data_IF_030513549047
#
_entry.id   IF_030513549047
#
_cell.length_a   1.000
_cell.length_b   1.000
_cell.length_c   1.000
_cell.angle_alpha   90.00
_cell.angle_beta   90.00
_cell.angle_gamma   90.00
#
_symmetry.space_group_name_H-M   'P 1'
#
loop_
_entity.id
_entity.type
_entity.pdbx_description
1 polymer ?
#
# COMPACT_ATOMS: atom_id res chain seq x y z
N UNK A 1 -14.41 -26.54 16.83
CA UNK A 1 -14.89 -25.43 16.38
C UNK A 1 -14.23 -24.58 17.72
N UNK A 2 -12.47 -24.18 17.74
CA UNK A 2 -12.34 -22.97 18.41
C UNK A 2 -12.18 -21.81 18.10
N UNK A 3 -12.70 -20.74 18.71
CA UNK A 3 -13.17 -19.23 18.37
C UNK A 3 -11.86 -18.82 17.83
N UNK A 4 -12.22 -18.02 16.20
CA UNK A 4 -10.47 -17.23 16.13
C UNK A 4 -10.45 -16.34 17.14
N UNK A 5 -9.61 -15.93 17.49
CA UNK A 5 -9.18 -15.18 18.16
C UNK A 5 -10.08 -13.53 17.81
N UNK A 6 -10.79 -12.69 18.51
CA UNK A 6 -11.04 -11.10 18.33
C UNK A 6 -9.86 -10.29 17.89
N UNK A 7 -10.01 -9.62 16.95
CA UNK A 7 -9.11 -8.51 16.44
C UNK A 7 -8.14 -8.08 17.55
N UNK A 8 -7.07 -8.44 17.62
CA UNK A 8 -6.56 -7.48 18.66
C UNK A 8 -6.37 -6.51 18.14
N UNK A 9 -6.91 -4.88 19.10
CA UNK A 9 -6.81 -3.43 19.18
C UNK A 9 -5.77 -3.11 19.22
N UNK A 10 -5.38 -3.35 17.27
CA UNK A 10 -3.87 -2.31 17.12
C UNK A 10 -3.30 -1.50 17.96
N UNK A 11 -2.07 -1.64 18.55
CA UNK A 11 -1.80 -0.32 19.70
C UNK A 11 -2.05 0.65 18.80
N UNK A 12 -2.35 2.16 19.09
CA UNK A 12 -1.99 3.34 18.66
C UNK A 12 -0.79 3.90 18.12
N UNK A 13 -0.98 4.27 16.80
CA UNK A 13 0.39 4.65 16.46
C UNK A 13 1.41 5.66 17.89
N UNK A 14 2.63 5.78 17.57
CA UNK A 14 3.09 6.60 18.55
C UNK A 14 2.71 8.24 18.50
N UNK A 15 2.93 8.70 19.41
CA UNK A 15 2.72 10.22 19.78
C UNK A 15 3.36 10.80 18.43
N UNK A 16 4.57 10.96 18.29
CA UNK A 16 5.05 11.78 17.03
C UNK A 16 4.57 11.08 15.95
N UNK A 17 3.91 10.01 15.74
CA UNK A 17 3.51 10.03 14.31
C UNK A 17 2.29 10.59 13.89
N UNK A 18 1.77 10.40 14.90
CA UNK A 18 -0.10 11.37 15.05
C UNK A 18 0.23 12.44 15.16
N UNK A 19 0.90 12.80 15.71
CA UNK A 19 1.32 14.53 15.61
C UNK A 19 1.77 14.98 14.03
N UNK A 20 2.50 14.52 13.12
CA UNK A 20 3.26 14.78 12.20
C UNK A 20 2.23 13.72 11.19
N UNK A 21 1.34 13.50 11.30
CA UNK A 21 0.19 12.94 10.30
C UNK A 21 -0.69 13.94 10.34
N UNK A 22 -1.33 14.93 11.54
CA UNK A 22 -1.79 15.83 12.22
C UNK A 22 -2.02 16.65 10.52
N UNK A 23 -0.45 17.31 10.96
CA UNK A 23 -0.21 18.62 9.96
C UNK A 23 -0.70 18.14 8.43
N UNK A 24 -1.08 17.40 7.90
CA UNK A 24 -1.68 17.13 6.91
C UNK A 24 -3.36 16.84 6.82
N UNK A 25 -3.82 17.80 7.65
CA UNK A 25 -5.24 17.49 7.54
C UNK A 25 -5.74 18.88 6.79
N UNK A 26 -6.61 18.15 5.90
CA UNK A 26 -7.32 19.43 4.88
C UNK A 26 -6.17 19.36 3.55
N UNK A 27 -4.85 18.68 3.59
CA UNK A 27 -4.16 18.67 2.28
C UNK A 27 -4.49 18.26 1.18
N UNK A 28 -5.13 17.23 1.07
CA UNK A 28 -6.29 16.08 0.23
C UNK A 28 -7.48 16.86 -0.01
N UNK A 29 -7.95 17.83 0.21
CA UNK A 29 -9.65 17.88 0.41
C UNK A 29 -9.88 18.21 -0.85
N UNK A 30 -11.30 17.37 -1.56
CA UNK A 30 -11.46 17.39 -2.70
C UNK A 30 -10.78 16.57 -3.65
N UNK A 31 -9.94 15.54 -3.65
CA UNK A 31 -8.88 14.36 -3.74
C UNK A 31 -9.85 13.34 -3.98
N UNK A 32 -9.31 12.19 -4.88
CA UNK A 32 -9.48 11.06 -4.81
C UNK A 32 -8.73 9.88 -4.15
N UNK A 33 -8.79 9.32 -3.68
CA UNK A 33 -7.54 7.74 -3.47
C UNK A 33 -7.83 6.52 -3.72
N UNK A 34 -6.82 5.85 -4.67
CA UNK A 34 -7.49 4.06 -4.83
C UNK A 34 -6.50 3.64 -3.73
N UNK A 35 -6.72 2.76 -2.80
CA UNK A 35 -5.73 2.04 -2.46
C UNK A 35 -6.38 0.71 -2.29
N UNK A 36 -5.06 -0.32 -2.88
CA UNK A 36 -5.18 -2.16 -2.63
C UNK A 36 -4.61 -2.43 -1.09
N UNK A 37 -4.76 -3.42 -0.64
CA UNK A 37 -4.49 -3.99 0.34
C UNK A 37 -5.79 -3.14 1.13
N UNK A 38 -6.43 -2.51 1.15
CA UNK A 38 -7.15 -1.42 2.02
C UNK A 38 -7.71 -1.51 3.43
N UNK A 39 -8.00 -3.11 3.62
CA UNK A 39 -8.57 -3.53 4.75
C UNK A 39 -7.68 -4.06 5.94
N UNK A 40 -6.22 -4.14 5.56
CA UNK A 40 -5.34 -4.17 7.04
C UNK A 40 -4.31 -3.83 6.78
N UNK A 41 -3.29 -3.67 7.99
CA UNK A 41 -1.78 -3.60 8.07
C UNK A 41 -2.11 -1.94 7.05
N UNK A 42 -0.32 -1.57 6.19
CA UNK A 42 -0.09 -0.65 5.63
C UNK A 42 -1.36 -0.04 4.70
N UNK A 43 -2.19 -1.15 4.32
CA UNK A 43 -3.40 -0.15 3.42
C UNK A 43 -4.34 0.65 4.11
N UNK A 44 -4.48 -0.21 5.08
CA UNK A 44 -5.36 0.46 6.22
C UNK A 44 -5.11 1.90 6.61
N UNK A 45 -4.13 1.58 7.11
CA UNK A 45 -3.09 2.82 7.81
C UNK A 45 -3.30 3.76 7.00
N UNK A 46 -2.90 3.72 5.48
CA UNK A 46 -3.10 4.62 4.54
C UNK A 46 -4.34 5.34 4.27
N UNK A 47 -5.25 4.48 3.71
CA UNK A 47 -6.55 4.96 3.23
C UNK A 47 -7.17 5.77 4.91
N UNK A 48 -6.79 5.40 5.81
CA UNK A 48 -7.14 6.20 7.27
C UNK A 48 -6.64 7.73 6.77
N UNK A 49 -5.05 7.79 6.68
CA UNK A 49 -4.46 8.87 6.60
C UNK A 49 -4.66 9.75 5.77
N UNK A 50 -4.69 9.31 4.60
CA UNK A 50 -5.54 9.99 3.30
C UNK A 50 -6.92 10.30 3.45
N UNK A 51 -7.86 9.52 4.02
CA UNK A 51 -8.96 10.25 4.47
C UNK A 51 -9.17 11.44 5.50
N UNK A 52 -8.02 11.25 6.86
CA UNK A 52 -7.96 12.35 7.38
C UNK A 52 -7.37 13.44 6.88
N UNK A 53 -6.48 13.47 5.86
CA UNK A 53 -5.77 15.06 5.20
C UNK A 53 -6.76 14.85 3.99
N UNK A 54 -8.15 14.67 4.03
CA UNK A 54 -9.45 15.28 3.29
C UNK A 54 -9.91 14.34 1.80
N UNK A 55 -8.97 13.91 1.95
CA UNK A 55 -9.29 12.89 0.53
C UNK A 55 -10.62 11.91 0.64
N UNK A 56 -11.15 11.53 -0.25
CA UNK A 56 -12.36 10.54 -0.41
C UNK A 56 -11.91 9.37 -0.84
N UNK A 57 -12.25 7.92 -0.49
CA UNK A 57 -10.56 6.66 -0.63
C UNK A 57 -11.88 5.60 -1.36
N UNK A 58 -10.97 5.18 -2.24
CA UNK A 58 -11.77 3.59 -2.43
C UNK A 58 -10.98 2.42 -2.10
N UNK A 59 -11.55 1.97 -1.61
CA UNK A 59 -10.95 0.54 -0.82
C UNK A 59 -11.07 -0.94 -1.40
N UNK A 60 -9.34 -1.24 -1.96
CA UNK A 60 -9.90 -2.42 -2.64
C UNK A 60 -8.90 -3.61 -1.69
N UNK A 61 -9.69 -4.82 -2.36
CA UNK A 61 -8.77 -5.93 -1.06
C UNK A 61 -10.02 -6.90 -1.51
N UNK A 62 -9.28 -8.04 -0.94
CA UNK A 62 -10.31 -9.54 -1.99
C UNK A 62 -11.47 -9.56 -0.46
N UNK A 63 -11.50 -9.32 0.58
CA UNK A 63 -12.38 -9.27 1.63
C UNK A 63 -13.21 -7.98 2.26
N UNK A 64 -14.73 -8.20 1.46
CA UNK A 64 -15.80 -7.49 2.15
C UNK A 64 -15.61 -6.87 3.84
N UNK A 65 -15.45 -7.82 4.80
CA UNK A 65 -15.76 -6.82 5.98
C UNK A 65 -14.60 -6.21 6.26
N UNK A 66 -13.27 -6.51 6.04
CA UNK A 66 -12.52 -5.71 6.78
C UNK A 66 -12.32 -4.09 6.01
N UNK A 67 -12.98 -4.35 4.56
CA UNK A 67 -13.24 -2.71 4.03
C UNK A 67 -14.23 -1.77 4.43
N UNK A 68 -15.19 -2.79 4.49
CA UNK A 68 -16.14 -2.12 5.21
C UNK A 68 -15.91 -1.68 6.69
N UNK A 69 -15.00 -2.15 7.41
CA UNK A 69 -14.60 -1.67 8.87
C UNK A 69 -13.60 0.00 8.58
N UNK A 70 -12.85 -0.49 7.74
CA UNK A 70 -11.82 0.93 7.03
C UNK A 70 -13.15 1.68 6.63
N UNK A 71 -14.28 1.46 5.89
CA UNK A 71 -15.09 2.40 5.16
C UNK A 71 -16.15 3.23 6.21
N UNK A 72 -16.49 2.53 7.13
CA UNK A 72 -16.83 3.16 8.30
C UNK A 72 -16.13 4.06 8.94
N UNK A 73 -14.85 3.75 9.70
CA UNK A 73 -13.89 4.48 10.05
C UNK A 73 -14.01 5.98 9.14
N UNK A 74 -13.59 5.93 8.31
CA UNK A 74 -13.51 7.26 7.02
C UNK A 74 -14.67 7.95 6.99
N UNK A 75 -15.83 7.32 7.33
CA UNK A 75 -17.48 8.11 7.63
C UNK A 75 -17.49 8.54 8.56
N UNK A 76 -16.63 7.97 9.68
CA UNK A 76 -16.17 8.89 10.89
C UNK A 76 -15.11 10.32 10.84
N UNK A 77 -14.77 10.33 9.56
CA UNK A 77 -13.83 11.83 9.65
C UNK A 77 -14.53 12.50 8.68
N UNK A 78 -15.73 12.39 8.28
CA UNK A 78 -16.66 12.77 7.42
C UNK A 78 -16.43 12.70 6.05
N UNK A 79 -15.50 12.07 5.50
CA UNK A 79 -15.34 11.84 3.94
C UNK A 79 -15.96 10.34 3.63
N UNK A 80 -15.90 10.70 2.12
CA UNK A 80 -16.68 9.18 1.45
C UNK A 80 -15.88 7.96 1.24
N UNK A 81 -16.35 6.91 1.09
CA UNK A 81 -15.32 5.68 1.23
C UNK A 81 -16.33 5.24 0.23
N UNK A 82 -15.83 4.24 -0.81
CA UNK A 82 -15.92 2.85 -1.89
C UNK A 82 -15.43 2.11 -1.46
N UNK A 83 -16.21 0.77 -0.79
CA UNK A 83 -15.42 -0.58 -0.55
C UNK A 83 -15.33 -1.62 -1.89
N UNK A 84 -14.90 -1.91 -2.19
CA UNK A 84 -15.09 -3.22 -3.47
C UNK A 84 -14.09 -4.15 -3.26
N UNK A 85 -14.76 -5.41 -3.03
CA UNK A 85 -13.85 -6.38 -3.11
C UNK A 85 -13.47 -7.05 -4.39
N UNK A 86 -11.83 -7.01 -4.56
CA UNK A 86 -11.44 -7.20 -5.82
C UNK A 86 -10.07 -8.28 -5.69
N UNK A 87 -9.70 -9.02 -6.19
CA UNK A 87 -7.91 -9.42 -6.34
C UNK A 87 -7.36 -8.51 -7.35
N UNK A 88 -6.01 -8.18 -7.05
CA UNK A 88 -5.78 -7.30 -8.08
C UNK A 88 -4.89 -8.44 -8.97
N UNK A 89 -4.79 -9.41 -9.00
CA UNK A 89 -4.50 -10.24 -9.82
C UNK A 89 -5.61 -10.63 -11.17
N UNK A 90 -6.77 -10.55 -10.78
CA UNK A 90 -7.60 -10.13 -12.09
C UNK A 90 -7.61 -9.02 -12.54
N UNK A 91 -6.93 -8.45 -13.89
CA UNK A 91 -7.29 -7.33 -14.53
C UNK A 91 -8.49 -6.82 -14.91
N UNK A 92 -9.15 -7.41 -15.77
CA UNK A 92 -10.85 -7.20 -16.05
C UNK A 92 -11.32 -6.69 -14.60
N UNK A 93 -11.40 -7.32 -14.11
CA UNK A 93 -12.11 -7.22 -12.26
C UNK A 93 -11.49 -5.68 -11.56
N UNK A 94 -10.20 -5.72 -11.90
CA UNK A 94 -9.49 -3.91 -11.19
C UNK A 94 -9.92 -3.32 -11.93
N UNK A 95 -10.26 -3.38 -13.27
CA UNK A 95 -10.81 -1.74 -14.17
C UNK A 95 -12.00 -1.61 -13.76
N UNK A 96 -13.06 -2.70 -13.46
CA UNK A 96 -13.97 -2.80 -13.59
C UNK A 96 -14.82 -1.57 -11.91
N UNK A 97 -13.86 -2.25 -10.53
CA UNK A 97 -13.69 -1.78 -9.67
C UNK A 97 -13.12 -0.24 -9.77
N UNK A 98 -12.05 -0.17 -10.60
CA UNK A 98 -11.76 1.29 -10.74
C UNK A 98 -12.64 2.22 -11.37
N UNK A 99 -13.44 1.96 -12.15
CA UNK A 99 -14.67 2.41 -13.23
C UNK A 99 -15.88 2.66 -12.51
N UNK A 100 -16.07 1.97 -11.15
CA UNK A 100 -17.05 1.60 -10.26
C UNK A 100 -16.43 2.66 -9.51
N UNK A 101 -15.28 2.93 -8.73
CA UNK A 101 -15.08 4.04 -7.75
C UNK A 101 -14.81 5.40 -8.36
N UNK A 102 -14.64 5.38 -9.46
CA UNK A 102 -14.38 6.54 -10.24
C UNK A 102 -16.01 7.33 -10.51
N UNK A 103 -16.75 6.29 -10.79
CA UNK A 103 -18.45 6.64 -10.36
C UNK A 103 -18.82 6.87 -9.60
N UNK A 104 -18.71 6.82 -8.57
CA UNK A 104 -18.82 6.91 -6.94
C UNK A 104 -18.07 8.39 -6.15
N UNK A 105 -16.68 7.84 -6.28
CA UNK A 105 -16.03 9.04 -5.50
C UNK A 105 -15.73 10.23 -6.62
N UNK A 106 -15.56 10.16 -7.85
CA UNK A 106 -14.76 10.74 -8.83
C UNK A 106 -13.17 10.38 -9.43
N UNK A 107 -12.58 10.62 -10.34
CA UNK A 107 -11.38 9.98 -10.82
C UNK A 107 -10.03 10.20 -10.31
N UNK A 108 -9.54 9.06 -9.79
CA UNK A 108 -8.06 9.31 -9.03
C UNK A 108 -7.29 9.86 -9.07
N UNK A 109 -6.52 10.54 -8.33
CA UNK A 109 -5.78 11.70 -7.92
C UNK A 109 -4.34 10.82 -7.28
N UNK A 110 -4.69 9.92 -6.76
CA UNK A 110 -3.45 9.12 -5.66
C UNK A 110 -3.92 7.56 -6.11
N UNK A 111 -3.23 6.90 -6.20
CA UNK A 111 -3.10 5.36 -6.36
C UNK A 111 -2.19 4.81 -5.39
N UNK A 112 -2.54 4.07 -4.32
CA UNK A 112 -1.76 3.09 -3.85
C UNK A 112 -1.68 1.74 -3.92
N UNK A 113 -0.79 1.38 -4.70
CA UNK A 113 -0.93 -0.17 -4.76
C UNK A 113 0.06 -0.96 -3.87
N UNK A 114 -0.78 -1.33 -2.35
CA UNK A 114 -0.27 -1.66 -1.19
C UNK A 114 -0.93 -3.94 -0.99
N UNK A 115 -1.14 -3.68 -2.18
CA UNK A 115 -1.98 -5.22 -1.88
C UNK A 115 -0.41 -6.11 -2.19
N UNK A 116 -0.28 -7.43 -1.45
CA UNK A 116 0.96 -8.28 -1.53
C UNK A 116 0.88 -9.16 -0.63
N UNK A 117 1.47 -10.69 -1.18
CA UNK A 117 1.29 -11.44 -0.35
C UNK A 117 3.24 -12.24 -0.25
N UNK A 118 3.10 -13.02 0.68
CA UNK A 118 4.50 -13.65 0.65
C UNK A 118 4.54 -14.58 0.19
N UNK A 119 5.96 -15.45 -0.32
CA UNK A 119 6.75 -16.16 -1.02
C UNK A 119 8.41 -16.64 -0.06
N UNK A 120 8.11 -16.87 0.91
CA UNK A 120 9.59 -16.81 2.01
C UNK A 120 9.51 -18.21 1.83
N UNK A 121 10.74 -18.77 1.71
CA UNK A 121 11.11 -20.20 2.01
C UNK A 121 12.25 -20.47 0.99
N UNK A 122 12.97 -21.38 1.90
CA UNK A 122 14.35 -21.76 1.70
C UNK A 122 13.94 -22.45 0.03
N UNK A 123 15.01 -22.19 -0.91
CA UNK A 123 14.67 -22.33 -2.39
C UNK A 123 14.62 -23.55 -2.68
N UNK A 124 15.06 -24.68 -2.00
CA UNK A 124 14.51 -25.83 -2.53
C UNK A 124 13.09 -26.31 -1.59
N UNK A 125 12.51 -25.69 -0.86
CA UNK A 125 11.45 -25.61 -0.31
C UNK A 125 9.99 -24.78 -0.93
N UNK A 126 10.93 -23.62 -1.76
CA UNK A 126 10.11 -23.04 -2.50
C UNK A 126 9.03 -23.52 -3.57
N UNK A 127 7.79 -24.00 -3.01
CA UNK A 127 6.78 -24.51 -4.09
C UNK A 127 6.41 -23.65 -4.93
N UNK A 128 6.58 -24.34 -6.35
CA UNK A 128 6.82 -23.17 -7.67
C UNK A 128 5.08 -22.30 -7.84
N UNK A 129 3.93 -22.82 -6.93
CA UNK A 129 2.89 -21.97 -7.45
C UNK A 129 2.90 -20.91 -6.36
N UNK A 130 3.72 -21.04 -5.43
CA UNK A 130 3.56 -19.92 -4.07
C UNK A 130 4.26 -18.80 -4.70
N UNK A 131 5.50 -19.12 -5.16
CA UNK A 131 6.39 -18.12 -6.19
C UNK A 131 5.51 -17.31 -7.35
N UNK A 132 4.94 -17.89 -8.00
CA UNK A 132 3.83 -17.77 -9.54
C UNK A 132 3.03 -16.48 -8.82
N UNK A 133 2.16 -17.34 -7.54
CA UNK A 133 1.30 -16.18 -6.84
C UNK A 133 1.80 -15.22 -6.16
N UNK A 134 2.97 -14.94 -5.56
CA UNK A 134 4.04 -13.41 -5.35
C UNK A 134 4.29 -12.56 -6.76
N UNK A 135 4.73 -13.13 -7.97
CA UNK A 135 5.04 -12.51 -8.88
C UNK A 135 3.23 -11.94 -9.44
N UNK A 136 2.30 -12.77 -9.25
CA UNK A 136 1.11 -12.17 -9.88
C UNK A 136 0.64 -10.83 -9.13
N UNK A 137 0.71 -11.40 -7.50
CA UNK A 137 0.10 -10.67 -6.78
C UNK A 137 1.20 -9.03 -6.42
N UNK A 138 2.28 -9.19 -6.17
CA UNK A 138 3.10 -8.11 -5.91
C UNK A 138 3.68 -7.67 -7.45
N UNK A 139 3.89 -8.23 -9.00
CA UNK A 139 4.15 -7.32 -9.71
C UNK A 139 2.81 -7.20 -10.61
N UNK A 140 2.29 -8.28 -11.22
CA UNK A 140 1.27 -7.96 -11.88
C UNK A 140 0.15 -7.38 -11.22
N UNK A 141 -0.60 -7.52 -10.27
CA UNK A 141 -1.30 -6.74 -9.33
C UNK A 141 -1.34 -5.42 -9.26
N UNK A 142 0.44 -4.39 -8.99
CA UNK A 142 0.86 -2.98 -9.54
C UNK A 142 0.43 -2.85 -10.94
N UNK A 143 0.70 -3.65 -11.88
CA UNK A 143 0.69 -3.11 -12.90
C UNK A 143 -1.04 -3.32 -13.52
N UNK A 144 -1.48 -4.17 -12.93
CA UNK A 144 -3.16 -3.56 -13.30
C UNK A 144 -3.57 -2.73 -12.33
N UNK A 145 -3.32 -2.33 -11.19
CA UNK A 145 -4.44 -0.79 -10.29
C UNK A 145 -3.72 0.22 -11.47
N UNK A 146 -2.51 0.18 -11.38
CA UNK A 146 -1.99 1.71 -12.27
C UNK A 146 -2.37 1.43 -13.75
N UNK A 147 -2.66 0.47 -14.42
CA UNK A 147 -3.34 0.52 -15.93
C UNK A 147 -4.92 1.29 -15.40
N UNK A 148 -5.55 0.64 -14.73
CA UNK A 148 -7.03 0.75 -14.51
C UNK A 148 -7.07 2.15 -14.03
N UNK A 149 -6.64 2.93 -13.57
CA UNK A 149 -6.25 4.77 -12.94
C UNK A 149 -5.73 5.60 -14.16
N UNK A 150 -4.88 5.05 -15.09
CA UNK A 150 -4.05 5.27 -15.68
C UNK A 150 -4.62 6.47 -16.49
N UNK A 151 -5.84 6.17 -17.18
CA UNK A 151 -6.09 7.01 -18.16
C UNK A 151 -7.09 8.26 -17.74
N UNK A 152 -7.81 8.13 -16.64
CA UNK A 152 -7.89 9.12 -15.77
C UNK A 152 -7.20 10.28 -15.47
N UNK A 153 -6.15 9.67 -15.08
CA UNK A 153 -4.77 10.46 -14.70
C UNK A 153 -4.26 11.53 -15.77
N UNK A 154 -3.92 10.77 -16.61
CA UNK A 154 -3.89 11.06 -18.07
C UNK A 154 -4.52 12.44 -18.75
N UNK A 155 -5.80 12.28 -18.77
CA UNK A 155 -7.07 13.41 -19.37
C UNK A 155 -6.64 14.19 -17.77
N UNK A 156 -6.29 14.13 -17.07
CA UNK A 156 -6.34 15.21 -16.36
C UNK A 156 -4.70 16.00 -16.06
N UNK A 157 -3.88 15.43 -16.40
CA UNK A 157 -2.28 15.65 -16.65
C UNK A 157 -1.85 15.99 -15.20
N UNK A 158 -2.16 15.05 -14.57
CA UNK A 158 -1.57 15.12 -13.13
C UNK A 158 -2.18 13.53 -12.37
N UNK A 159 -1.41 13.08 -11.58
CA UNK A 159 -1.56 12.16 -10.51
C UNK A 159 -0.30 11.79 -9.77
N UNK A 160 -0.91 10.58 -8.23
CA UNK A 160 0.65 10.83 -8.01
C UNK A 160 0.44 8.89 -7.94
N UNK A 161 1.46 7.96 -7.80
CA UNK A 161 0.98 6.55 -8.45
C UNK A 161 1.98 6.16 -6.90
N UNK A 162 2.04 5.80 -5.85
CA UNK A 162 2.38 5.11 -4.74
C UNK A 162 2.65 4.03 -5.00
N UNK A 163 3.97 2.85 -5.00
CA UNK A 163 3.83 1.41 -4.71
C UNK A 163 4.50 0.98 -3.72
N UNK A 164 4.01 0.39 -2.68
CA UNK A 164 4.48 -0.24 -1.42
C UNK A 164 5.27 -1.82 -2.01
N UNK A 165 6.43 -1.14 -1.96
CA UNK A 165 7.59 -2.76 -2.37
C UNK A 165 8.03 -2.91 -1.21
N UNK A 166 9.30 -3.25 -0.65
CA UNK A 166 9.91 -3.68 0.68
C UNK A 166 11.45 -3.08 0.62
N UNK A 167 12.05 -3.15 1.52
CA UNK A 167 13.53 -3.25 1.71
C UNK A 167 14.27 -4.50 0.95
N UNK A 168 13.57 -5.47 1.27
CA UNK A 168 13.67 -6.38 0.35
C UNK A 168 13.87 -6.20 -1.38
N UNK A 169 13.26 -5.23 -1.94
CA UNK A 169 13.11 -4.51 -3.55
C UNK A 169 14.92 -4.54 -3.49
N UNK A 170 15.50 -4.11 -2.62
CA UNK A 170 17.26 -3.77 -2.65
C UNK A 170 18.10 -4.62 -1.98
N UNK A 171 17.60 -5.55 -0.91
CA UNK A 171 18.78 -5.87 0.34
C UNK A 171 17.77 -7.66 0.08
N UNK A 172 18.41 -8.27 -0.72
CA UNK A 172 17.78 -9.92 -0.70
C UNK A 172 18.26 -10.48 0.99
N UNK A 173 17.60 -11.14 0.65
CA UNK A 173 18.09 -12.10 2.21
C UNK A 173 17.57 -13.90 2.20
N UNK A 174 18.44 -14.57 2.73
CA UNK A 174 18.23 -15.73 3.29
C UNK A 174 16.47 -15.90 3.30
N UNK A 175 16.72 -17.77 2.46
CA UNK A 175 14.96 -17.79 2.89
C UNK A 175 13.95 -16.95 1.76
N UNK A 176 14.50 -15.88 1.49
CA UNK A 176 13.83 -15.02 0.66
C UNK A 176 13.40 -15.02 -0.70
N UNK A 177 13.79 -15.81 -1.15
CA UNK A 177 13.89 -15.67 -2.95
C UNK A 177 13.04 -15.68 -3.66
N UNK A 178 11.62 -16.13 -3.49
CA UNK A 178 10.37 -15.57 -3.96
C UNK A 178 9.74 -13.88 -3.41
N UNK A 179 10.02 -14.13 -2.37
CA UNK A 179 9.39 -12.56 -2.21
C UNK A 179 10.20 -11.75 -2.84
N UNK A 180 11.51 -11.72 -2.32
CA UNK A 180 12.85 -10.54 -2.87
C UNK A 180 12.84 -10.64 -4.40
N UNK A 181 12.62 -12.12 -5.22
CA UNK A 181 12.25 -11.36 -6.59
C UNK A 181 11.01 -10.55 -6.88
N UNK A 182 9.77 -10.79 -6.21
CA UNK A 182 9.10 -10.52 -6.42
C UNK A 182 9.06 -8.87 -6.09
N UNK A 183 9.58 -8.64 -5.05
CA UNK A 183 10.00 -6.99 -4.81
C UNK A 183 10.86 -5.97 -5.80
N UNK A 184 12.14 -6.90 -6.03
CA UNK A 184 12.68 -6.21 -7.17
C UNK A 184 12.22 -6.11 -8.31
N UNK A 185 11.34 -7.19 -8.80
CA UNK A 185 10.37 -6.88 -9.51
C UNK A 185 9.17 -6.41 -9.92
N UNK A 186 8.65 -5.27 -8.31
CA UNK A 186 7.72 -4.73 -8.06
C UNK A 186 8.59 -2.85 -8.29
N UNK A 187 9.83 -2.67 -7.67
CA UNK A 187 10.28 -2.08 -7.37
C UNK A 187 11.06 -1.44 -9.40
N UNK A 188 11.85 -2.53 -9.73
CA UNK A 188 12.11 -2.37 -11.53
C UNK A 188 10.80 -1.72 -12.16
N UNK A 189 9.76 -2.40 -11.90
CA UNK A 189 8.23 -1.99 -12.72
C UNK A 189 8.34 -0.62 -12.32
N UNK A 190 7.90 0.12 -11.02
CA UNK A 190 7.75 1.35 -10.68
C UNK A 190 8.27 1.88 -11.64
N UNK A 191 10.01 1.95 -11.54
CA UNK A 191 10.83 2.72 -11.97
C UNK A 191 10.74 3.35 -13.40
N UNK A 192 10.48 1.93 -14.43
CA UNK A 192 10.44 1.90 -15.54
C UNK A 192 9.04 2.87 -15.89
N UNK A 193 8.09 2.80 -15.36
CA UNK A 193 6.65 3.65 -15.44
C UNK A 193 6.72 5.28 -15.19
N UNK A 194 7.54 5.00 -14.25
CA UNK A 194 7.85 6.62 -13.89
C UNK A 194 8.73 7.46 -15.25
N UNK A 195 9.35 6.50 -15.45
CA UNK A 195 10.02 7.21 -16.87
C UNK A 195 8.89 7.65 -17.84
N UNK A 196 7.88 6.57 -18.34
CA UNK A 196 6.99 6.94 -19.04
C UNK A 196 6.02 7.75 -18.49
N UNK A 197 5.72 8.08 -17.63
CA UNK A 197 4.73 9.14 -17.41
C UNK A 197 5.11 10.58 -16.57
N UNK A 198 6.53 10.57 -16.65
CA UNK A 198 7.08 11.93 -16.94
C UNK A 198 6.02 12.87 -17.35
N UNK A 199 6.35 12.72 -18.72
CA UNK A 199 5.58 14.01 -19.87
C UNK A 199 4.24 14.02 -19.60
N UNK A 200 3.70 13.13 -18.83
CA UNK A 200 2.18 12.96 -19.05
C UNK A 200 2.10 13.99 -17.19
N UNK A 201 2.85 14.48 -16.66
CA UNK A 201 2.42 15.48 -15.25
C UNK A 201 2.50 13.99 -14.30
N UNK A 202 2.49 12.87 -14.29
CA UNK A 202 2.23 11.65 -13.23
C UNK A 202 3.38 11.33 -12.84
N UNK A 203 3.42 11.44 -11.24
CA UNK A 203 4.80 10.93 -10.26
C UNK A 203 3.90 9.81 -10.38
N UNK A 204 5.30 8.58 -10.28
CA UNK A 204 5.45 7.26 -9.28
C UNK A 204 6.41 7.32 -8.75
N UNK A 205 6.33 6.84 -7.46
CA UNK A 205 6.97 6.89 -6.18
C UNK A 205 6.69 5.35 -5.13
N UNK A 206 8.27 5.12 -5.10
CA UNK A 206 8.49 3.83 -4.76
C UNK A 206 8.56 4.33 -2.70
N UNK A 207 7.64 3.61 -1.92
CA UNK A 207 7.99 3.02 -0.58
C UNK A 207 8.59 2.21 0.01
N UNK A 208 9.51 1.44 0.16
CA UNK A 208 10.55 0.62 0.91
C UNK A 208 10.47 0.18 1.72
N UNK A 209 9.56 -0.26 2.66
CA UNK A 209 9.24 -0.20 4.02
C UNK A 209 9.96 -1.49 4.85
N UNK A 210 11.29 -1.44 5.52
CA UNK A 210 11.37 -2.87 6.29
C UNK A 210 10.11 -3.37 7.43
N UNK A 211 11.11 -3.62 8.20
CA UNK A 211 9.99 -4.43 9.02
C UNK A 211 8.76 -3.79 9.79
N UNK A 212 7.55 -4.08 9.41
CA UNK A 212 6.09 -3.48 9.70
C UNK A 212 5.16 -3.92 10.36
N UNK A 213 4.91 -3.43 11.60
CA UNK A 213 3.98 -4.60 12.88
C UNK A 213 2.53 -4.22 12.36
N UNK A 214 2.36 -5.33 11.38
CA UNK A 214 1.19 -5.91 10.51
C UNK A 214 0.92 -7.26 10.91
N UNK A 215 -0.28 -7.76 10.89
CA UNK A 215 -0.92 -8.82 10.48
C UNK A 215 0.13 -10.00 9.50
N UNK A 216 0.78 -9.74 9.04
CA UNK A 216 1.95 -10.27 8.25
C UNK A 216 3.01 -10.96 9.03
N UNK A 217 2.99 -10.90 10.27
CA UNK A 217 4.08 -11.79 11.29
C UNK A 217 3.14 -12.33 11.83
N UNK A 218 4.12 -13.40 12.39
CA UNK A 218 3.23 -13.84 13.30
C UNK A 218 2.85 -13.52 14.68
N UNK A 219 1.72 -13.28 16.10
CA UNK A 219 1.49 -13.26 16.73
C UNK A 219 2.37 -12.40 17.82
N UNK A 220 2.40 -11.35 18.82
CA UNK A 220 3.28 -10.44 18.97
C UNK A 220 4.44 -11.22 19.90
N UNK A 221 3.76 -12.25 20.58
CA UNK A 221 4.70 -12.68 21.41
C UNK A 221 6.04 -13.86 20.67
N UNK A 222 5.75 -13.77 19.17
CA UNK A 222 6.42 -14.45 18.18
C UNK A 222 7.53 -13.47 17.73
N UNK A 223 6.80 -12.03 17.69
CA UNK A 223 7.62 -10.87 16.74
C UNK A 223 8.05 -9.81 17.72
N UNK A 224 9.35 -9.12 17.19
CA UNK A 224 10.07 -7.94 18.14
C UNK A 224 9.11 -6.66 17.85
N UNK A 225 7.56 -6.64 17.89
CA UNK A 225 6.81 -5.72 17.25
C UNK A 225 7.03 -4.51 17.58
N UNK A 226 7.37 -3.99 18.94
CA UNK A 226 8.18 -2.72 19.36
C UNK A 226 8.83 -2.18 19.24
N UNK A 227 9.88 -2.74 18.40
CA UNK A 227 11.05 -2.76 17.19
C UNK A 227 10.74 -2.59 15.48
N UNK A 228 9.61 -3.10 15.05
CA UNK A 228 9.24 -2.33 13.96
C UNK A 228 8.86 -1.18 14.06
N UNK A 229 8.54 -0.84 12.27
CA UNK A 229 7.89 0.20 12.13
C UNK A 229 6.27 0.16 12.46
N UNK A 230 5.64 1.41 12.82
CA UNK A 230 4.51 1.09 13.07
C UNK A 230 3.53 1.44 11.61
N UNK A 231 2.43 0.63 11.08
CA UNK A 231 1.70 0.57 9.91
C UNK A 231 1.80 2.36 9.54
N UNK A 232 2.02 3.36 10.57
CA UNK A 232 1.15 4.83 10.32
C UNK A 232 2.42 5.48 10.31
N UNK A 233 3.86 5.08 10.38
CA UNK A 233 4.85 5.43 9.55
C UNK A 233 5.11 5.53 8.39
N UNK A 234 4.88 3.96 7.68
CA UNK A 234 4.23 3.91 6.42
C UNK A 234 3.30 4.60 5.75
N UNK A 235 2.24 5.10 6.31
CA UNK A 235 1.66 5.78 6.06
C UNK A 235 1.54 7.66 6.22
N UNK A 236 2.50 8.13 6.67
CA UNK A 236 3.25 9.39 7.09
C UNK A 236 3.91 9.28 5.60
N UNK A 237 5.06 8.35 5.19
CA UNK A 237 5.78 8.52 4.11
C UNK A 237 4.61 8.85 2.70
N UNK A 238 3.45 7.77 2.63
CA UNK A 238 2.74 7.90 1.91
C UNK A 238 2.11 8.92 1.93
N UNK A 239 1.57 9.77 2.87
CA UNK A 239 1.22 11.34 2.66
C UNK A 239 2.02 12.38 2.41
N UNK A 240 3.33 11.89 2.45
CA UNK A 240 4.25 13.29 2.16
C UNK A 240 4.09 12.83 0.68
N UNK A 241 4.37 11.97 0.25
CA UNK A 241 4.73 11.52 -1.33
C UNK A 241 3.40 12.23 -2.25
N UNK A 242 2.30 12.09 -1.48
CA UNK A 242 0.95 12.02 -1.87
C UNK A 242 0.77 13.53 -2.10
N UNK A 243 1.78 14.56 -1.10
CA UNK A 243 1.17 15.89 -1.31
C UNK A 243 2.46 17.05 -1.78
N UNK A 244 3.44 16.07 -2.56
CA UNK A 244 4.45 16.90 -3.40
C UNK A 244 3.88 17.77 -4.03
N UNK A 245 4.46 18.86 -4.90
CA UNK A 245 4.48 19.42 -5.64
C UNK A 245 4.07 19.04 -7.10
N UNK A 246 3.53 19.01 -8.25
CA UNK A 246 3.32 18.08 -9.38
C UNK A 246 4.78 18.33 -9.46
N UNK A 247 5.57 19.08 -9.68
CA UNK A 247 6.69 19.03 -10.86
C UNK A 247 7.59 18.07 -9.96
N UNK A 248 7.47 17.25 -8.56
CA UNK A 248 8.50 17.18 -7.77
C UNK A 248 7.95 15.13 -8.16
N UNK A 249 9.04 14.61 -8.24
CA UNK A 249 8.93 13.58 -8.38
C UNK A 249 10.06 12.76 -7.28
N UNK A 250 9.48 12.01 -6.13
CA UNK A 250 10.55 11.84 -5.39
C UNK A 250 11.03 10.06 -5.42
N UNK A 251 11.66 9.16 -6.43
CA UNK A 251 11.66 8.00 -6.79
C UNK A 251 11.47 6.89 -6.13
N UNK A 252 11.93 6.81 -5.09
CA UNK A 252 12.56 6.06 -3.85
C UNK A 252 12.57 6.30 -2.61
N UNK A 253 11.62 5.82 -1.74
CA UNK A 253 11.94 6.33 -0.33
C UNK A 253 12.17 4.91 1.04
N UNK A 254 13.09 4.73 0.85
CA UNK A 254 13.61 3.28 2.08
C UNK A 254 13.24 3.81 3.72
N UNK A 255 12.21 3.29 4.31
CA UNK A 255 11.85 3.38 5.50
C UNK A 255 12.77 2.22 6.28
N UNK A 256 13.42 2.08 7.31
CA UNK A 256 13.71 0.81 8.07
C UNK A 256 13.70 1.54 9.85
N UNK A 257 13.31 0.51 10.15
CA UNK A 257 13.19 0.60 12.10
C UNK A 257 14.66 1.38 12.32
N UNK A 258 14.75 2.18 13.35
CA UNK A 258 16.32 2.40 13.81
C UNK A 258 17.17 1.35 14.44
N UNK A 259 16.25 0.28 15.01
CA UNK A 259 16.59 -0.87 15.83
C UNK A 259 16.80 -2.28 15.47
N UNK A 260 16.56 -1.92 13.67
CA UNK A 260 16.29 -3.53 12.64
C UNK A 260 16.96 -3.09 11.83
N UNK A 261 18.06 -2.31 11.69
CA UNK A 261 18.88 -2.43 10.52
C UNK A 261 18.91 -3.62 9.81
N UNK A 262 18.99 -4.66 9.93
CA UNK A 262 19.14 -6.19 9.78
C UNK A 262 18.02 -7.09 10.26
N UNK A 263 17.28 -8.01 9.80
CA UNK A 263 16.25 -8.86 10.05
C UNK A 263 16.16 -8.66 11.49
N UNK A 264 15.02 -9.12 11.57
CA UNK A 264 14.64 -8.81 13.11
C UNK A 264 14.51 -10.46 13.75
N UNK A 265 15.13 -11.43 12.81
CA UNK A 265 15.42 -12.94 13.19
C UNK A 265 16.95 -13.11 13.60
N UNK A 266 17.76 -12.40 12.89
CA UNK A 266 19.58 -12.39 12.88
C UNK A 266 19.88 -11.63 13.90
#
# INVERSE_FOLDING_TARGET
MTARPSAEARPPAPPATRDALARYTGTLAGRVAVVTGAGTGIGRATSLALAAAGADVALLGRRQEPLDEVATLIGGLGRRAFACPVDVTDAPAVEAAARSAATALGPADVAVASAGVNAWADIDALDPATLRAALATNVEGIANVIRAVLPAMRVASRGKLVVIASDNGRRPEPGGAGYVASKFGAVGLALSISQELHAAGIGVHVVEPGCVSTPWYPPAEEAPRGRMLHPDDVALAVLFLATLPEHVVLEELLLVPRDLLVHPWG
#
